data_IF_341153626358
#
_entry.id   IF_341153626358
#
_cell.length_a   1.000
_cell.length_b   1.000
_cell.length_c   1.000
_cell.angle_alpha   90.00
_cell.angle_beta   90.00
_cell.angle_gamma   90.00
#
_symmetry.space_group_name_H-M   'P 1'
#
loop_
_entity.id
_entity.type
_entity.pdbx_description
1 polymer ?
#
# COMPACT_ATOMS: atom_id res chain seq x y z
N UNK A 1 2.91 22.66 36.57
CA UNK A 1 4.05 23.10 36.47
C UNK A 1 5.41 22.04 35.49
N UNK A 2 5.98 24.03 35.13
CA UNK A 2 6.84 23.91 34.39
C UNK A 2 8.32 23.40 34.49
N UNK A 3 9.02 21.69 34.24
CA UNK A 3 10.18 21.87 34.92
C UNK A 3 11.02 22.27 33.56
N UNK A 4 12.07 23.01 34.30
CA UNK A 4 12.71 23.67 33.12
C UNK A 4 13.29 22.36 32.08
N UNK A 5 13.52 22.67 31.04
CA UNK A 5 14.30 21.58 29.96
C UNK A 5 15.50 21.31 30.57
N UNK A 6 16.35 22.36 31.37
CA UNK A 6 17.96 22.17 31.77
C UNK A 6 18.55 21.35 32.67
N UNK A 7 17.02 20.74 33.20
CA UNK A 7 17.00 20.13 34.44
C UNK A 7 17.03 18.21 34.24
N UNK A 8 16.35 18.37 33.04
CA UNK A 8 16.49 16.80 32.67
C UNK A 8 17.29 16.00 31.40
N UNK A 9 18.09 16.66 31.02
CA UNK A 9 19.43 15.99 30.48
C UNK A 9 20.34 16.35 30.99
N UNK A 10 21.24 15.31 31.49
CA UNK A 10 22.76 15.44 31.80
C UNK A 10 23.88 14.82 30.54
N UNK A 11 24.47 16.26 30.00
CA UNK A 11 25.40 15.44 29.09
C UNK A 11 26.62 15.15 29.76
N UNK A 12 26.80 13.60 29.77
CA UNK A 12 27.90 12.72 30.36
C UNK A 12 28.88 12.55 29.36
N UNK A 13 30.40 13.34 29.52
CA UNK A 13 31.34 12.95 28.47
C UNK A 13 31.84 11.21 28.65
N UNK A 14 32.13 10.36 27.53
CA UNK A 14 32.27 8.79 27.77
C UNK A 14 34.02 9.28 27.52
N UNK A 15 34.69 8.91 27.94
CA UNK A 15 36.35 8.88 28.26
C UNK A 15 36.51 7.81 26.65
N UNK A 16 36.05 6.77 26.94
CA UNK A 16 36.28 5.78 25.47
C UNK A 16 35.18 5.12 25.22
N UNK A 17 34.19 5.90 24.17
CA UNK A 17 33.20 5.40 23.22
C UNK A 17 32.77 4.30 22.70
N UNK A 18 34.25 3.89 22.01
CA UNK A 18 34.74 2.38 21.44
C UNK A 18 34.81 1.43 22.33
N UNK A 19 34.92 1.68 23.61
CA UNK A 19 34.61 0.46 24.41
C UNK A 19 33.29 0.08 24.88
N UNK A 20 32.75 0.99 25.14
CA UNK A 20 31.20 0.76 25.40
C UNK A 20 30.71 -0.07 25.27
N UNK A 21 30.09 -1.36 26.47
CA UNK A 21 29.50 -2.57 25.43
C UNK A 21 27.81 -1.95 25.05
N UNK A 22 27.39 -0.74 25.55
CA UNK A 22 26.23 -0.18 25.67
C UNK A 22 26.23 0.57 24.07
N UNK A 23 27.33 1.53 23.74
CA UNK A 23 27.38 1.43 22.13
C UNK A 23 27.31 0.22 20.77
N UNK A 24 27.86 -0.71 21.76
CA UNK A 24 28.06 -1.97 20.66
C UNK A 24 26.41 -2.37 20.40
N UNK A 25 25.81 -2.66 21.45
CA UNK A 25 24.39 -2.95 21.70
C UNK A 25 23.56 -2.23 21.03
N UNK A 26 23.68 -1.21 20.98
CA UNK A 26 23.01 -0.10 20.39
C UNK A 26 22.95 -0.23 18.64
N UNK A 27 24.03 0.09 18.04
CA UNK A 27 24.64 -0.63 16.62
C UNK A 27 24.18 -1.71 16.09
N UNK A 28 24.54 -2.62 17.33
CA UNK A 28 23.79 -3.76 16.86
C UNK A 28 22.68 -4.10 16.68
N UNK A 29 21.88 -3.17 17.70
CA UNK A 29 20.71 -3.34 17.63
C UNK A 29 19.55 -2.79 16.45
N UNK A 30 20.26 -1.91 16.18
CA UNK A 30 20.14 -1.13 14.77
C UNK A 30 20.05 -1.40 13.75
N UNK A 31 21.40 -1.88 13.35
CA UNK A 31 21.94 -3.14 12.49
C UNK A 31 21.18 -4.24 12.14
N UNK A 32 20.72 -4.41 13.22
CA UNK A 32 19.48 -6.02 13.32
C UNK A 32 18.42 -5.75 12.55
N UNK A 33 17.87 -4.52 13.21
CA UNK A 33 16.76 -4.34 12.63
C UNK A 33 16.60 -4.08 11.44
N UNK A 34 17.82 -3.14 10.93
CA UNK A 34 17.63 -2.64 9.42
C UNK A 34 18.24 -3.82 8.71
N UNK A 35 18.33 -4.67 9.04
CA UNK A 35 18.71 -6.66 8.38
C UNK A 35 17.54 -7.35 8.28
N UNK A 36 17.23 -7.27 9.31
CA UNK A 36 15.45 -7.96 9.45
C UNK A 36 14.52 -7.09 8.41
N UNK A 37 14.46 -5.70 8.74
CA UNK A 37 13.82 -5.32 7.80
C UNK A 37 13.64 -4.99 6.18
N UNK A 38 14.95 -5.20 5.88
CA UNK A 38 15.27 -5.11 4.20
C UNK A 38 15.36 -6.96 4.01
N UNK A 39 15.06 -7.65 4.85
CA UNK A 39 15.15 -9.04 4.38
C UNK A 39 13.51 -9.19 4.81
N UNK A 40 12.83 -8.61 5.10
CA UNK A 40 11.13 -8.49 5.08
C UNK A 40 10.82 -7.96 3.95
N UNK A 41 10.05 -9.60 3.14
CA UNK A 41 9.06 -9.27 1.91
C UNK A 41 7.33 -8.81 2.35
N UNK A 42 7.40 -7.84 1.94
CA UNK A 42 5.85 -7.32 2.41
C UNK A 42 4.84 -8.04 1.39
N UNK A 43 4.43 -9.43 1.96
CA UNK A 43 2.80 -9.77 0.73
C UNK A 43 2.11 -9.36 1.57
N UNK A 44 0.26 -9.19 0.79
CA UNK A 44 -0.93 -8.75 1.01
C UNK A 44 -1.63 -9.22 2.38
N UNK A 45 -1.10 -10.55 2.33
CA UNK A 45 -1.27 -11.21 3.92
C UNK A 45 -0.24 -11.18 5.12
N UNK A 46 0.39 -10.27 5.08
CA UNK A 46 1.41 -10.32 6.06
C UNK A 46 3.08 -9.77 5.60
N UNK A 47 4.18 -9.86 6.71
CA UNK A 47 5.60 -9.81 6.28
C UNK A 47 5.77 -11.33 6.65
N UNK A 48 6.34 -11.74 5.53
CA UNK A 48 7.54 -13.00 5.47
C UNK A 48 8.98 -12.35 5.05
N UNK A 49 9.53 -12.99 6.55
CA UNK A 49 11.16 -12.66 6.18
C UNK A 49 11.89 -13.80 4.72
N UNK A 50 12.77 -13.72 4.06
CA UNK A 50 13.61 -14.50 3.20
C UNK A 50 13.77 -15.68 4.18
N UNK A 51 13.04 -16.90 4.26
CA UNK A 51 14.18 -18.19 4.23
C UNK A 51 13.07 -18.86 5.74
N UNK A 52 12.29 -17.55 6.49
CA UNK A 52 11.53 -17.95 8.13
C UNK A 52 10.11 -17.74 7.55
N UNK A 53 9.10 -19.01 7.38
CA UNK A 53 8.04 -19.11 7.52
C UNK A 53 7.28 -18.44 8.70
N UNK A 54 6.89 -16.69 8.59
CA UNK A 54 6.48 -16.42 9.74
C UNK A 54 5.01 -16.48 9.72
N UNK A 55 3.79 -17.45 10.18
CA UNK A 55 2.21 -17.70 10.07
C UNK A 55 1.39 -16.58 10.69
N UNK A 56 0.88 -16.21 9.76
CA UNK A 56 0.26 -15.28 9.67
C UNK A 56 -0.34 -14.90 11.29
N UNK A 57 -0.40 -13.11 11.48
CA UNK A 57 -0.31 -12.98 12.58
C UNK A 57 -1.42 -13.94 13.83
N UNK A 58 -1.08 -14.69 14.73
CA UNK A 58 -2.30 -15.05 15.41
C UNK A 58 -3.59 -14.43 15.72
N UNK A 59 -3.31 -13.24 16.32
CA UNK A 59 -4.35 -12.32 16.54
C UNK A 59 -5.03 -12.10 15.69
N UNK A 60 -4.74 -12.01 14.12
CA UNK A 60 -5.56 -11.69 12.76
C UNK A 60 -6.46 -12.76 12.62
N UNK A 61 -5.38 -14.25 12.47
CA UNK A 61 -6.34 -15.73 12.48
C UNK A 61 -7.43 -15.56 13.59
N UNK A 62 -6.80 -15.53 14.53
CA UNK A 62 -8.21 -16.09 15.84
C UNK A 62 -9.30 -14.99 15.89
N UNK A 63 -8.90 -13.54 15.97
CA UNK A 63 -10.01 -12.28 15.92
C UNK A 63 -10.44 -11.63 15.19
N UNK A 64 -9.63 -11.72 13.56
CA UNK A 64 -10.22 -10.89 12.53
C UNK A 64 -9.53 -9.46 12.57
N UNK A 65 -8.96 -9.29 14.21
CA UNK A 65 -8.88 -7.89 14.14
C UNK A 65 -7.04 -7.02 13.61
N UNK A 66 -7.08 -6.27 13.54
CA UNK A 66 -5.67 -5.46 13.09
C UNK A 66 -4.44 -5.45 14.63
N UNK A 67 -3.62 -6.32 14.29
CA UNK A 67 -2.71 -5.82 15.54
C UNK A 67 -1.43 -4.72 15.86
N UNK A 68 -1.94 -4.45 16.47
CA UNK A 68 -0.88 -3.36 16.54
C UNK A 68 1.16 -3.50 16.32
N UNK A 69 1.41 -4.17 16.82
CA UNK A 69 2.51 -4.69 16.40
C UNK A 69 2.73 -5.24 14.83
N UNK A 70 1.85 -5.94 14.35
CA UNK A 70 2.02 -6.54 12.95
C UNK A 70 2.03 -5.49 11.94
N UNK A 71 0.92 -4.54 12.20
CA UNK A 71 0.72 -3.34 11.07
C UNK A 71 2.32 -2.46 11.09
N UNK A 72 2.75 -2.30 12.18
CA UNK A 72 4.18 -1.56 12.45
C UNK A 72 4.78 -2.11 11.60
N UNK A 73 5.55 -3.23 12.26
CA UNK A 73 6.43 -4.62 11.60
C UNK A 73 5.99 -3.93 10.03
N UNK A 74 5.29 -4.35 9.50
CA UNK A 74 4.44 -4.37 7.67
C UNK A 74 4.97 -3.18 7.08
N UNK A 75 4.33 -1.97 7.93
CA UNK A 75 4.92 -0.65 7.31
C UNK A 75 5.97 -0.23 7.80
N UNK A 76 7.01 -0.01 8.60
CA UNK A 76 8.23 -0.07 8.82
C UNK A 76 9.33 -0.73 7.75
N UNK A 77 8.92 -2.17 7.01
CA UNK A 77 9.32 -2.69 6.28
C UNK A 77 8.92 -1.95 5.02
N UNK A 78 7.98 -1.69 4.43
CA UNK A 78 7.49 -1.03 3.42
C UNK A 78 8.46 0.27 3.37
N UNK A 79 8.17 1.12 4.31
CA UNK A 79 9.53 2.39 4.51
C UNK A 79 11.13 2.37 4.16
N UNK A 80 11.67 1.08 4.33
CA UNK A 80 12.49 0.77 4.19
C UNK A 80 12.55 0.49 2.76
N UNK A 81 11.61 -0.58 2.21
CA UNK A 81 11.74 -0.06 0.35
C UNK A 81 11.73 0.95 0.31
N UNK A 82 11.33 1.94 0.47
CA UNK A 82 10.95 3.52 -0.01
C UNK A 82 9.65 3.92 -0.30
N UNK A 83 8.57 2.42 -0.03
CA UNK A 83 7.06 3.09 -0.43
C UNK A 83 6.70 4.10 0.76
N UNK A 84 6.80 5.14 1.22
CA UNK A 84 6.68 5.93 2.46
C UNK A 84 4.80 5.66 2.29
N UNK A 85 4.53 6.39 1.29
CA UNK A 85 2.71 6.13 0.80
C UNK A 85 2.41 4.82 1.37
N UNK A 86 3.01 3.76 0.90
CA UNK A 86 2.15 2.56 1.04
C UNK A 86 2.25 2.04 2.54
N UNK A 87 3.53 2.66 3.29
CA UNK A 87 3.89 2.52 4.68
C UNK A 87 3.05 3.28 5.36
N UNK A 88 2.20 4.27 5.36
CA UNK A 88 1.29 5.51 6.09
C UNK A 88 0.48 4.87 5.77
N UNK A 89 -0.28 4.25 5.05
CA UNK A 89 -1.90 3.77 4.45
C UNK A 89 -1.80 2.38 5.36
N UNK A 90 -0.72 1.39 5.54
CA UNK A 90 -1.04 0.09 6.33
C UNK A 90 -1.06 0.92 7.73
N UNK A 91 0.15 1.89 8.31
CA UNK A 91 -0.03 2.11 9.72
C UNK A 91 0.38 3.46 9.75
N UNK A 92 -0.53 4.46 10.14
CA UNK A 92 0.01 5.84 10.56
C UNK A 92 0.93 5.91 11.50
N UNK A 93 1.38 5.05 12.36
CA UNK A 93 2.92 4.97 13.33
C UNK A 93 3.99 4.34 12.41
N UNK A 94 3.79 3.82 11.45
CA UNK A 94 5.37 3.22 10.79
C UNK A 94 6.11 3.85 10.48
N UNK A 95 5.74 5.29 9.93
CA UNK A 95 7.04 6.35 9.44
C UNK A 95 7.26 6.92 10.68
N UNK A 96 6.35 7.61 11.79
CA UNK A 96 6.96 7.80 13.41
C UNK A 96 8.19 6.88 13.83
N UNK A 97 7.60 6.02 14.06
CA UNK A 97 8.80 4.90 14.59
C UNK A 97 9.85 4.71 13.50
N UNK A 98 10.25 4.36 12.29
CA UNK A 98 10.85 4.72 11.20
C UNK A 98 11.85 5.30 11.71
N UNK A 99 10.76 7.03 11.58
CA UNK A 99 11.76 8.11 12.05
C UNK A 99 12.38 8.35 13.11
N UNK A 100 11.74 7.32 14.38
CA UNK A 100 12.10 7.22 15.67
C UNK A 100 13.69 6.43 15.80
N UNK A 101 13.84 5.05 15.23
CA UNK A 101 15.07 4.34 14.97
C UNK A 101 15.94 5.09 14.24
N UNK A 102 16.07 5.75 13.09
CA UNK A 102 16.77 6.84 12.54
C UNK A 102 17.12 7.62 13.60
N UNK A 103 16.70 8.26 14.06
CA UNK A 103 16.76 9.43 15.12
C UNK A 103 17.87 8.62 16.19
N UNK A 104 17.54 7.96 16.50
CA UNK A 104 18.12 6.96 17.79
C UNK A 104 19.54 6.69 17.33
N UNK A 105 19.71 5.71 15.54
CA UNK A 105 21.35 5.57 14.93
C UNK A 105 21.32 6.49 14.84
N UNK A 106 21.38 7.88 14.19
CA UNK A 106 22.22 8.87 14.29
C UNK A 106 22.79 9.35 15.82
N UNK A 107 21.59 9.49 16.46
CA UNK A 107 22.28 10.28 17.91
C UNK A 107 22.99 8.62 18.32
N UNK A 108 23.01 7.81 17.97
CA UNK A 108 24.29 6.39 18.67
C UNK A 108 25.52 6.38 17.50
N UNK A 109 25.46 7.23 16.62
CA UNK A 109 26.48 7.49 15.59
C UNK A 109 27.56 9.01 15.71
N UNK A 110 26.82 9.67 15.94
CA UNK A 110 27.26 11.14 15.64
C UNK A 110 27.57 11.40 17.54
N UNK A 111 26.17 11.66 18.30
CA UNK A 111 26.70 12.06 19.73
C UNK A 111 27.61 10.85 20.15
N UNK A 112 27.66 9.78 20.22
CA UNK A 112 28.08 9.06 20.98
C UNK A 112 29.16 8.42 20.42
N UNK A 113 29.82 8.06 18.97
CA UNK A 113 31.03 7.54 18.57
C UNK A 113 31.71 8.60 17.91
N UNK A 114 30.74 9.78 17.50
CA UNK A 114 32.14 11.20 16.78
C UNK A 114 31.98 12.23 18.18
N UNK A 115 30.66 12.22 18.90
CA UNK A 115 31.06 13.60 20.06
C UNK A 115 31.48 12.59 21.16
N UNK A 116 31.69 11.63 21.51
CA UNK A 116 31.89 11.04 22.53
C UNK A 116 31.22 11.30 23.92
N UNK A 117 29.91 11.91 23.81
CA UNK A 117 28.77 11.95 24.81
C UNK A 117 27.77 11.56 25.08
N UNK A 118 26.93 10.89 25.79
CA UNK A 118 25.94 10.53 26.23
C UNK A 118 25.34 11.38 26.80
N UNK A 119 23.56 11.20 26.32
CA UNK A 119 22.95 11.99 26.96
C UNK A 119 22.07 10.94 27.67
N UNK A 120 21.88 10.86 29.23
CA UNK A 120 21.83 10.03 30.23
C UNK A 120 20.56 10.75 30.67
N UNK A 121 19.55 9.94 30.28
CA UNK A 121 17.78 10.54 31.38
C UNK A 121 17.90 9.63 32.35
N UNK A 122 18.52 10.80 33.25
CA UNK A 122 19.25 10.53 34.54
C UNK A 122 17.86 10.61 35.45
N UNK A 123 16.40 11.23 35.24
CA UNK A 123 15.64 10.72 36.32
C UNK A 123 14.91 9.52 35.88
N UNK A 124 14.17 8.46 36.79
CA UNK A 124 13.60 7.62 36.42
C UNK A 124 11.77 8.00 36.35
N UNK A 125 11.26 9.24 37.14
CA UNK A 125 10.17 9.97 36.10
C UNK A 125 10.12 10.32 34.83
N UNK A 126 11.32 10.72 34.43
CA UNK A 126 11.27 10.85 32.77
C UNK A 126 10.91 9.59 31.86
N UNK A 127 11.82 8.56 32.46
CA UNK A 127 11.82 7.34 31.60
C UNK A 127 10.36 6.70 31.84
N UNK A 128 9.61 6.87 33.09
CA UNK A 128 8.63 6.19 32.90
C UNK A 128 7.63 7.71 32.24
N UNK A 129 7.68 8.56 32.02
CA UNK A 129 6.97 9.49 31.14
C UNK A 129 7.14 9.20 29.85
N UNK A 130 8.28 9.30 29.49
CA UNK A 130 8.91 8.19 28.07
C UNK A 130 8.37 7.32 27.54
N UNK A 131 8.16 6.21 28.65
CA UNK A 131 7.76 5.29 28.14
C UNK A 131 6.44 5.24 27.90
N UNK A 132 5.39 5.90 29.00
CA UNK A 132 4.15 5.95 29.02
C UNK A 132 3.34 6.92 27.75
N UNK A 133 4.27 7.89 27.52
CA UNK A 133 3.96 8.61 26.42
C UNK A 133 3.76 7.89 25.02
N UNK A 134 5.21 6.74 25.10
CA UNK A 134 5.31 5.90 23.66
C UNK A 134 3.85 5.14 23.94
N UNK A 135 3.88 4.15 24.95
CA UNK A 135 2.65 3.39 25.12
C UNK A 135 1.28 4.23 24.80
N UNK A 136 0.91 5.43 24.61
CA UNK A 136 -0.20 5.82 24.91
C UNK A 136 -0.58 6.62 23.02
N UNK A 137 1.06 6.54 22.41
CA UNK A 137 0.91 6.44 20.99
C UNK A 137 0.80 5.51 20.19
N UNK A 138 1.11 4.40 20.99
CA UNK A 138 1.44 2.87 20.31
C UNK A 138 -0.35 3.08 20.07
N UNK A 139 -1.08 2.93 21.34
CA UNK A 139 -2.43 2.68 21.74
C UNK A 139 -3.33 3.92 20.62
N UNK A 140 -2.51 4.84 20.59
CA UNK A 140 -3.71 5.75 20.09
C UNK A 140 -3.42 5.35 18.42
N UNK A 141 -2.86 5.04 18.10
CA UNK A 141 -2.32 4.96 16.55
C UNK A 141 -2.99 3.22 16.28
N UNK A 142 -3.16 2.37 17.41
CA UNK A 142 -3.80 1.47 17.00
C UNK A 142 -5.33 1.80 16.95
N UNK A 143 -5.61 2.67 17.82
CA UNK A 143 -7.21 2.79 17.71
C UNK A 143 -7.83 3.80 16.17
N UNK A 144 -6.71 4.34 15.83
CA UNK A 144 -6.59 5.35 14.92
C UNK A 144 -6.62 3.86 13.44
N UNK A 145 -6.00 2.81 13.58
CA UNK A 145 -6.38 1.37 12.79
C UNK A 145 -7.61 1.45 12.84
N UNK A 146 -8.03 0.67 13.95
CA UNK A 146 -9.20 0.04 14.45
C UNK A 146 -10.32 1.10 13.52
N UNK A 147 -10.52 2.10 13.73
CA UNK A 147 -11.29 2.64 13.44
C UNK A 147 -11.33 2.62 11.96
N UNK A 148 -10.59 3.15 11.14
CA UNK A 148 -10.25 3.01 10.04
C UNK A 148 -10.46 1.55 9.61
N UNK A 149 -10.39 0.37 10.22
CA UNK A 149 -10.62 -0.48 9.95
C UNK A 149 -12.10 -0.93 9.67
N UNK A 150 -13.09 -0.82 10.45
CA UNK A 150 -14.31 -0.41 10.91
C UNK A 150 -15.07 0.51 10.04
N UNK A 151 -14.57 1.39 9.74
CA UNK A 151 -15.24 2.41 8.86
C UNK A 151 -14.81 1.88 7.86
N UNK A 152 -13.99 1.42 7.08
CA UNK A 152 -13.83 0.63 5.68
C UNK A 152 -15.15 -0.41 5.48
N UNK A 153 -15.12 -1.32 6.97
CA UNK A 153 -16.03 -2.77 6.65
C UNK A 153 -17.40 -1.81 6.64
N UNK A 154 -17.85 -1.06 7.47
CA UNK A 154 -19.42 -0.55 7.61
C UNK A 154 -19.19 0.61 5.69
N UNK A 155 -18.66 1.40 5.19
CA UNK A 155 -18.86 2.16 3.83
C UNK A 155 -18.58 1.16 3.02
N UNK A 156 -17.27 0.10 3.09
CA UNK A 156 -17.94 -0.34 1.97
C UNK A 156 -18.83 -1.73 1.64
N UNK A 157 -19.47 -2.05 2.74
CA UNK A 157 -21.05 -2.61 2.35
C UNK A 157 -21.82 -1.92 1.74
N UNK A 158 -22.01 -0.72 1.87
CA UNK A 158 -23.12 0.10 0.95
C UNK A 158 -22.99 0.61 -0.35
N UNK A 159 -21.02 0.79 -0.41
CA UNK A 159 -20.92 1.03 -1.80
C UNK A 159 -21.01 -0.56 -2.84
N UNK A 160 -20.34 -1.50 -2.52
CA UNK A 160 -20.51 -2.64 -3.07
C UNK A 160 -22.11 -3.27 -3.58
N UNK A 161 -22.85 -2.69 -2.86
CA UNK A 161 -24.32 -3.06 -3.46
C UNK A 161 -24.91 -2.33 -4.38
N UNK A 162 -24.22 -1.59 -4.77
CA UNK A 162 -24.38 -0.50 -5.96
C UNK A 162 -23.93 -0.95 -7.05
N UNK A 163 -22.59 -1.45 -7.16
CA UNK A 163 -22.07 -1.76 -8.12
C UNK A 163 -22.68 -3.40 -8.84
N UNK A 164 -22.56 -3.97 -7.68
CA UNK A 164 -22.94 -5.86 -8.09
C UNK A 164 -24.17 -5.85 -8.85
N UNK A 165 -25.41 -4.56 -9.07
CA UNK A 165 -26.92 -4.87 -9.74
C UNK A 165 -26.35 -4.37 -10.82
N UNK A 166 -25.63 -3.46 -11.38
CA UNK A 166 -25.55 -3.58 -12.98
C UNK A 166 -24.18 -4.90 -13.36
N UNK A 167 -23.58 -5.23 -12.69
CA UNK A 167 -22.57 -6.27 -12.92
C UNK A 167 -23.86 -7.59 -13.31
N UNK A 168 -24.55 -7.67 -12.56
CA UNK A 168 -25.26 -9.13 -12.95
C UNK A 168 -26.38 -8.48 -14.23
N UNK A 169 -26.70 -7.03 -14.36
CA UNK A 169 -27.54 -7.28 -15.75
C UNK A 169 -26.53 -7.43 -16.87
N UNK A 170 -25.26 -6.98 -17.01
CA UNK A 170 -24.15 -7.34 -17.74
C UNK A 170 -23.89 -8.78 -17.92
N UNK A 171 -23.95 -9.61 -17.40
CA UNK A 171 -23.64 -10.66 -17.31
C UNK A 171 -24.99 -11.46 -17.79
N UNK A 172 -26.07 -10.82 -17.69
CA UNK A 172 -27.44 -11.82 -18.34
C UNK A 172 -27.68 -11.71 -19.53
N UNK A 173 -26.69 -10.68 -20.25
CA UNK A 173 -27.00 -10.35 -21.98
C UNK A 173 -25.88 -11.30 -22.58
N UNK A 174 -24.89 -11.87 -21.93
CA UNK A 174 -23.75 -12.43 -22.85
C UNK A 174 -23.50 -13.89 -22.63
N UNK A 175 -24.81 -14.38 -21.18
CA UNK A 175 -24.79 -15.95 -21.31
C UNK A 175 -26.68 -16.23 -22.24
N UNK A 176 -27.29 -15.23 -22.94
CA UNK A 176 -28.08 -15.43 -23.81
C UNK A 176 -28.07 -14.97 -25.07
N UNK A 177 -27.04 -14.91 -25.86
CA UNK A 177 -27.58 -14.77 -27.26
C UNK A 177 -25.92 -15.04 -27.69
N UNK A 178 -26.11 -16.63 -27.46
CA UNK A 178 -25.24 -17.00 -29.06
C UNK A 178 -25.83 -17.15 -30.01
N UNK A 179 -26.02 -15.29 -30.34
CA UNK A 179 -26.27 -14.84 -31.78
C UNK A 179 -25.56 -15.51 -32.92
N UNK A 180 -25.54 -16.35 -33.19
CA UNK A 180 -25.16 -16.76 -34.49
C UNK A 180 -25.22 -15.84 -35.49
N UNK A 181 -24.06 -15.38 -35.91
CA UNK A 181 -23.56 -14.15 -36.94
C UNK A 181 -24.66 -14.95 -38.48
N UNK A 182 -25.61 -14.77 -38.62
CA UNK A 182 -26.25 -14.84 -39.91
C UNK A 182 -25.71 -13.96 -40.50
N UNK A 183 -24.58 -14.18 -41.17
CA UNK A 183 -24.16 -12.92 -42.69
C UNK A 183 -25.36 -12.47 -42.88
N UNK A 184 -25.51 -11.47 -43.53
CA UNK A 184 -26.20 -10.77 -43.97
C UNK A 184 -26.61 -11.43 -45.71
N UNK A 185 -27.24 -11.89 -45.34
CA UNK A 185 -27.70 -12.05 -47.30
C UNK A 185 -28.09 -10.99 -47.58
N UNK A 186 -27.76 -10.67 -48.84
CA UNK A 186 -28.39 -9.24 -49.59
C UNK A 186 -29.55 -9.63 -49.97
N UNK A 187 -30.33 -8.89 -49.49
CA UNK A 187 -31.62 -9.01 -49.70
C UNK A 187 -31.90 -7.88 -50.56
N UNK A 188 -32.06 -7.95 -51.98
CA UNK A 188 -32.43 -6.74 -53.33
C UNK A 188 -33.40 -5.63 -52.51
N UNK A 189 -33.62 -4.56 -52.49
CA UNK A 189 -34.98 -3.89 -52.35
C UNK A 189 -35.59 -4.08 -53.52
N UNK A 190 -37.12 -4.15 -53.35
CA UNK A 190 -38.08 -3.75 -54.17
C UNK A 190 -38.60 -2.68 -53.92
N UNK A 191 -38.39 -2.08 -55.00
CA UNK A 191 -38.53 -0.03 -55.44
C UNK A 191 -40.25 -0.84 -55.80
N UNK A 192 -41.03 -0.31 -54.60
CA UNK A 192 -42.49 -0.82 -55.07
C UNK A 192 -42.93 1.04 -54.45
N UNK A 193 -43.72 1.60 -55.15
CA UNK A 193 -44.46 3.22 -55.10
C UNK A 193 -45.38 3.05 -54.16
N UNK A 194 -46.34 3.98 -54.13
CA UNK A 194 -48.01 4.28 -53.77
C UNK A 194 -48.10 4.86 -52.59
N UNK A 195 -48.28 6.14 -52.63
CA UNK A 195 -48.91 7.20 -52.54
C UNK A 195 -50.68 7.44 -51.08
N UNK A 196 -50.47 8.47 -50.52
CA UNK A 196 -51.36 8.73 -49.95
C UNK A 196 -51.76 8.18 -48.69
N UNK A 197 -51.46 9.85 -47.74
CA UNK A 197 -52.24 10.33 -47.05
C UNK A 197 -52.45 10.54 -45.50
N UNK A 198 -52.99 11.47 -45.26
CA UNK A 198 -53.40 12.08 -44.19
C UNK A 198 -53.00 12.25 -42.81
N UNK A 199 -52.53 13.79 -42.10
CA UNK A 199 -52.74 14.43 -40.88
C UNK A 199 -52.09 14.25 -39.69
N UNK A 200 -51.16 15.41 -39.28
CA UNK A 200 -50.70 15.84 -38.15
C UNK A 200 -51.64 16.10 -37.12
N UNK A 201 -51.59 15.56 -36.06
CA UNK A 201 -50.57 16.75 -35.08
C UNK A 201 -49.72 16.64 -33.96
N UNK A 202 -48.89 17.52 -33.96
CA UNK A 202 -48.05 17.70 -32.41
C UNK A 202 -47.49 16.89 -31.36
N UNK A 203 -46.17 17.51 -31.73
CA UNK A 203 -45.09 17.98 -30.87
C UNK A 203 -44.41 17.20 -29.95
N UNK A 204 -43.63 16.84 -29.88
CA UNK A 204 -42.47 16.83 -28.56
C UNK A 204 -41.27 16.86 -29.73
N UNK A 205 -40.21 17.92 -28.93
CA UNK A 205 -39.46 18.53 -29.62
C UNK A 205 -38.09 17.79 -29.36
N UNK A 206 -37.65 16.96 -30.00
CA UNK A 206 -36.16 16.02 -29.65
C UNK A 206 -35.12 16.73 -30.22
N UNK A 207 -34.80 17.79 -29.21
CA UNK A 207 -33.34 18.97 -29.72
C UNK A 207 -32.21 17.71 -30.01
N UNK A 208 -32.27 17.31 -31.19
CA UNK A 208 -30.98 16.89 -31.92
C UNK A 208 -30.11 17.47 -31.53
N UNK A 209 -29.19 17.03 -30.70
CA UNK A 209 -27.56 17.23 -30.86
C UNK A 209 -26.99 16.91 -31.52
N UNK A 210 -26.59 17.92 -32.78
CA UNK A 210 -25.55 16.93 -33.89
C UNK A 210 -24.71 18.06 -33.58
N UNK A 211 -23.63 17.11 -33.40
CA UNK A 211 -21.79 17.16 -33.54
C UNK A 211 -21.56 15.99 -34.15
N UNK A 212 -21.63 16.38 -35.36
CA UNK A 212 -21.22 15.07 -36.29
C UNK A 212 -19.39 15.47 -36.01
N UNK A 213 -19.06 14.68 -34.57
CA UNK A 213 -17.54 14.37 -34.72
C UNK A 213 -17.76 12.60 -35.06
N UNK A 214 -17.31 12.08 -35.76
CA UNK A 214 -17.11 10.80 -35.95
C UNK A 214 -15.80 10.82 -34.86
N UNK A 215 -16.40 9.88 -33.78
CA UNK A 215 -15.23 9.76 -32.96
C UNK A 215 -14.35 8.12 -33.09
N UNK A 216 -13.30 8.53 -33.91
CA UNK A 216 -12.23 7.84 -33.99
C UNK A 216 -11.74 7.51 -32.82
N UNK A 217 -11.95 5.72 -32.28
CA UNK A 217 -10.96 5.06 -31.61
C UNK A 217 -9.87 5.38 -31.47
N UNK A 218 -9.26 6.26 -30.36
CA UNK A 218 -7.69 5.96 -30.12
C UNK A 218 -7.04 4.73 -31.05
N UNK A 219 -6.41 5.06 -31.93
CA UNK A 219 -5.48 3.98 -32.72
C UNK A 219 -4.47 3.24 -31.26
N UNK A 220 -4.53 2.00 -31.11
CA UNK A 220 -3.79 0.76 -30.53
C UNK A 220 -2.43 1.81 -29.68
N UNK A 221 -2.14 2.36 -28.95
CA UNK A 221 -0.74 2.60 -28.57
C UNK A 221 0.14 1.25 -29.04
N UNK A 222 0.74 0.73 -29.45
CA UNK A 222 1.68 0.53 -29.70
C UNK A 222 2.74 0.31 -28.35
N UNK A 223 3.06 -1.39 -27.97
CA UNK A 223 3.63 -1.55 -26.92
C UNK A 223 5.24 -1.00 -27.29
N UNK A 224 5.96 -0.23 -26.19
CA UNK A 224 7.46 0.37 -26.43
C UNK A 224 7.99 -0.86 -26.86
N UNK A 225 8.73 -0.53 -28.40
CA UNK A 225 9.84 -0.79 -28.43
C UNK A 225 10.79 -1.57 -27.36
N UNK A 226 11.09 -3.21 -27.02
CA UNK A 226 12.23 -3.24 -26.31
C UNK A 226 13.55 -2.61 -26.89
N UNK A 227 14.11 -1.92 -25.97
CA UNK A 227 15.62 -1.31 -26.09
C UNK A 227 16.42 -2.73 -25.72
N UNK A 228 17.91 -2.97 -26.50
CA UNK A 228 18.04 -3.87 -26.75
C UNK A 228 19.27 -3.75 -25.31
N UNK A 229 19.17 -5.11 -24.35
CA UNK A 229 19.53 -4.35 -22.93
C UNK A 229 21.29 -5.26 -23.04
N UNK A 230 21.79 -3.88 -23.13
CA UNK A 230 23.43 -4.21 -23.37
C UNK A 230 24.03 -5.65 -22.44
N UNK A 231 24.52 -6.89 -23.30
CA UNK A 231 24.84 -7.64 -22.62
C UNK A 231 25.88 -7.69 -21.29
N UNK A 232 24.74 -8.22 -19.74
CA UNK A 232 25.76 -8.55 -18.60
C UNK A 232 26.51 -9.68 -19.18
N UNK A 233 27.88 -9.46 -18.48
CA UNK A 233 28.78 -11.29 -18.90
C UNK A 233 28.04 -11.88 -17.99
N UNK A 234 28.21 -13.40 -18.78
CA UNK A 234 27.63 -15.04 -18.45
C UNK A 234 27.96 -15.31 -17.13
N UNK A 235 28.49 -14.79 -16.12
CA UNK A 235 28.93 -15.44 -14.46
C UNK A 235 27.82 -15.01 -13.54
N UNK A 236 26.76 -14.45 -14.30
CA UNK A 236 25.45 -14.41 -13.18
C UNK A 236 24.22 -14.92 -13.94
N UNK A 237 23.78 -15.70 -14.84
CA UNK A 237 23.28 -16.24 -15.67
C UNK A 237 22.36 -17.87 -14.56
N UNK A 238 23.05 -17.75 -13.74
CA UNK A 238 22.73 -19.63 -13.80
C UNK A 238 21.80 -19.23 -12.11
N UNK A 239 21.15 -18.38 -11.50
CA UNK A 239 20.52 -18.34 -10.07
C UNK A 239 18.76 -17.62 -10.33
N UNK A 240 18.52 -17.05 -11.66
CA UNK A 240 17.42 -16.96 -11.58
C UNK A 240 16.80 -17.92 -12.75
N UNK A 241 15.73 -18.55 -12.16
CA UNK A 241 14.74 -19.23 -12.28
C UNK A 241 13.10 -17.88 -12.46
N UNK A 242 13.07 -18.10 -13.69
CA UNK A 242 12.15 -17.16 -14.38
C UNK A 242 10.89 -18.20 -14.77
N UNK A 243 9.98 -17.66 -13.91
CA UNK A 243 8.12 -18.18 -14.17
C UNK A 243 7.34 -17.42 -13.52
N UNK A 244 6.52 -16.30 -14.16
CA UNK A 244 5.36 -15.72 -13.53
C UNK A 244 5.32 -14.60 -12.84
N UNK A 245 5.82 -13.64 -13.97
CA UNK A 245 5.66 -12.47 -12.83
C UNK A 245 4.28 -11.11 -13.49
N UNK A 246 3.95 -11.78 -15.17
CA UNK A 246 3.46 -10.89 -15.64
C UNK A 246 1.65 -10.73 -15.54
N UNK A 247 1.10 -11.10 -14.00
CA UNK A 247 -0.32 -11.30 -14.14
C UNK A 247 -1.28 -10.38 -12.39
N UNK A 248 -0.50 -9.03 -11.88
CA UNK A 248 -0.64 -9.07 -10.56
C UNK A 248 -1.16 -7.56 -10.65
N UNK A 249 -0.63 -6.65 -11.26
CA UNK A 249 -1.39 -5.67 -11.72
C UNK A 249 -3.04 -4.99 -11.48
N UNK A 250 -3.64 -5.80 -10.42
CA UNK A 250 -5.00 -5.49 -10.79
C UNK A 250 -5.92 -6.45 -9.94
N UNK A 251 -5.63 -6.43 -8.27
CA UNK A 251 -6.23 -6.81 -7.31
C UNK A 251 -5.71 -5.95 -6.02
N UNK A 252 -7.26 -4.77 -6.46
CA UNK A 252 -7.32 -4.25 -5.36
C UNK A 252 -8.06 -5.03 -4.46
N UNK A 253 -7.60 -5.25 -3.15
CA UNK A 253 -8.62 -5.39 -1.76
C UNK A 253 -10.17 -5.60 -1.82
N UNK A 254 -10.33 -6.83 -1.93
CA UNK A 254 -11.73 -7.71 -1.87
C UNK A 254 -11.04 -7.89 0.07
N UNK A 255 -11.75 -7.99 0.71
CA UNK A 255 -12.04 -8.47 2.08
C UNK A 255 -12.63 -9.56 1.73
N UNK A 256 -11.96 -10.54 2.49
CA UNK A 256 -12.89 -12.00 2.50
C UNK A 256 -13.81 -12.19 4.12
#
# INVERSE_FOLDING_TARGET
MCVPLGQVLQTRRIPQPARSPRTWLLLAGATAVACVARAAVVRPGGVELRGIFLPACPLRSLVGLPCPFCGLTGGTARLLHGEWLLSWQSNVLAPLVGAGLVAVALYAVICRLAAGCAIELVHARSKRRVWMAALALTFLGWVVNLYRHFAAAHFGASAGRADNRCRSEATTREQGTLCVARRPRRRRCPCTSSRRGQRRPRTAVCRLWRHGGRARCPPAVAPPRAEPIVALPAAVARLSGCGSEARWRRAYWCPE
#
